data_IF_990187944589
#
_entry.id   IF_990187944589
#
_cell.length_a   1.000
_cell.length_b   1.000
_cell.length_c   1.000
_cell.angle_alpha   90.00
_cell.angle_beta   90.00
_cell.angle_gamma   90.00
#
_symmetry.space_group_name_H-M   'P 1'
#
loop_
_entity.id
_entity.type
_entity.pdbx_description
1 polymer ?
#
# COMPACT_ATOMS: atom_id res chain seq x y z
N UNK A 1 -23.16 52.34 12.80
CA UNK A 1 -22.05 51.32 12.39
C UNK A 1 -21.31 50.83 13.58
N UNK A 2 -22.43 49.27 13.86
CA UNK A 2 -21.58 48.85 14.94
C UNK A 2 -20.67 47.76 14.48
N UNK A 3 -19.16 47.40 14.39
CA UNK A 3 -18.14 46.86 13.72
C UNK A 3 -17.68 45.68 14.88
N UNK A 4 -18.28 44.58 14.86
CA UNK A 4 -17.97 43.47 15.39
C UNK A 4 -16.19 42.95 15.49
N UNK A 5 -15.62 43.47 16.67
CA UNK A 5 -13.72 43.06 17.24
C UNK A 5 -14.25 41.07 17.06
N UNK A 6 -13.84 40.64 15.99
CA UNK A 6 -13.56 38.97 16.03
C UNK A 6 -12.25 38.88 16.64
N UNK A 7 -12.02 38.39 18.17
CA UNK A 7 -10.96 38.22 18.93
C UNK A 7 -10.08 37.17 17.82
N UNK A 8 -8.77 37.17 17.51
CA UNK A 8 -8.10 36.33 16.76
C UNK A 8 -7.70 34.96 17.58
N UNK A 9 -8.08 34.85 18.73
CA UNK A 9 -7.69 33.52 19.20
C UNK A 9 -8.58 32.33 19.05
N UNK A 10 -10.25 32.74 18.74
CA UNK A 10 -11.29 32.25 18.56
C UNK A 10 -11.36 31.81 17.01
N UNK A 11 -10.25 32.58 16.31
CA UNK A 11 -10.38 32.04 14.90
C UNK A 11 -9.72 30.54 14.58
N UNK A 12 -8.53 30.21 15.16
CA UNK A 12 -7.90 29.28 15.14
C UNK A 12 -8.32 28.15 16.00
N UNK A 13 -8.84 27.65 16.63
CA UNK A 13 -9.67 26.97 17.89
C UNK A 13 -11.05 26.16 16.76
N UNK A 14 -11.27 26.82 15.54
CA UNK A 14 -12.43 26.84 14.48
C UNK A 14 -11.83 26.04 13.73
N UNK A 15 -10.76 26.05 13.35
CA UNK A 15 -10.04 25.55 12.22
C UNK A 15 -9.73 23.93 12.21
N UNK A 16 -9.21 23.63 13.07
CA UNK A 16 -8.67 22.27 13.85
C UNK A 16 -9.89 20.84 13.54
N UNK A 17 -10.75 21.39 13.72
CA UNK A 17 -12.22 20.43 13.62
C UNK A 17 -13.11 20.29 12.61
N UNK A 18 -12.64 21.70 11.75
CA UNK A 18 -13.56 21.67 10.40
C UNK A 18 -12.94 20.42 9.19
N UNK A 19 -11.21 20.20 9.27
CA UNK A 19 -11.14 19.92 7.98
C UNK A 19 -11.44 18.78 7.86
N UNK A 20 -11.65 17.82 8.59
CA UNK A 20 -12.03 16.04 8.33
C UNK A 20 -13.48 16.45 8.27
N UNK A 21 -14.34 16.80 8.69
CA UNK A 21 -15.80 17.07 8.33
C UNK A 21 -16.23 17.58 7.24
N UNK A 22 -15.30 18.60 6.26
CA UNK A 22 -15.32 19.52 5.20
C UNK A 22 -15.18 18.29 3.66
N UNK A 23 -14.18 16.95 4.40
CA UNK A 23 -13.98 16.19 3.05
C UNK A 23 -15.11 15.12 2.78
N UNK A 24 -15.99 14.64 4.48
CA UNK A 24 -16.98 13.82 4.24
C UNK A 24 -18.36 14.38 3.41
N UNK A 25 -17.80 16.22 3.18
CA UNK A 25 -19.54 16.67 2.65
C UNK A 25 -19.11 17.55 1.15
N UNK A 26 -18.23 16.89 0.66
CA UNK A 26 -18.18 17.40 -0.68
C UNK A 26 -18.52 16.26 -1.40
N UNK A 27 -19.38 16.62 -2.63
CA UNK A 27 -20.18 15.64 -3.21
C UNK A 27 -19.12 14.72 -4.86
N UNK A 28 -18.04 15.20 -4.60
CA UNK A 28 -17.06 14.66 -5.44
C UNK A 28 -16.57 13.47 -4.60
N UNK A 29 -16.54 13.26 -3.19
CA UNK A 29 -16.26 11.80 -2.43
C UNK A 29 -17.87 10.93 -1.70
N UNK A 30 -18.96 10.96 -2.98
CA UNK A 30 -19.70 10.85 -2.34
C UNK A 30 -19.86 8.79 -2.49
N UNK A 31 -19.75 8.26 -1.41
CA UNK A 31 -19.38 6.60 -0.88
C UNK A 31 -20.01 6.12 -2.35
N UNK A 32 -19.29 5.92 -3.62
CA UNK A 32 -19.04 4.76 -4.17
C UNK A 32 -19.19 3.21 -2.99
N UNK A 33 -20.85 2.78 -3.43
CA UNK A 33 -20.66 1.28 -2.76
C UNK A 33 -20.08 0.49 -3.45
N UNK A 34 -18.86 0.42 -3.47
CA UNK A 34 -17.81 -0.45 -3.92
C UNK A 34 -17.20 -1.64 -3.54
N UNK A 35 -17.86 -1.38 -2.08
CA UNK A 35 -17.52 -2.55 -1.55
C UNK A 35 -18.75 -3.19 -1.34
N UNK A 36 -19.05 -4.32 -1.64
CA UNK A 36 -20.29 -5.23 -1.86
C UNK A 36 -20.49 -5.66 -0.47
N UNK A 37 -19.62 -6.20 0.09
CA UNK A 37 -19.68 -7.10 1.33
C UNK A 37 -19.03 -6.49 2.66
N UNK A 38 -19.76 -6.38 3.83
CA UNK A 38 -19.04 -5.98 4.94
C UNK A 38 -17.83 -6.69 5.24
N UNK A 39 -17.27 -7.91 4.52
CA UNK A 39 -16.13 -8.89 4.94
C UNK A 39 -14.70 -7.74 4.62
N UNK A 40 -14.09 -8.11 5.65
CA UNK A 40 -13.01 -7.14 5.58
C UNK A 40 -11.59 -7.95 4.53
N UNK A 41 -11.82 -9.06 4.76
CA UNK A 41 -11.29 -10.30 3.63
C UNK A 41 -11.93 -10.09 1.79
N UNK A 42 -12.77 -9.95 1.84
CA UNK A 42 -13.45 -9.92 0.39
C UNK A 42 -12.88 -9.50 -0.84
N UNK A 43 -12.85 -10.47 -1.47
CA UNK A 43 -11.87 -10.02 -2.70
C UNK A 43 -12.34 -9.21 -3.95
N UNK A 44 -10.80 -8.39 -4.00
CA UNK A 44 -11.11 -6.93 -4.75
C UNK A 44 -10.61 -7.72 -5.81
N UNK A 45 -10.43 -6.56 -6.99
CA UNK A 45 -9.66 -6.66 -8.25
C UNK A 45 -8.81 -5.50 -8.20
N UNK A 46 -7.85 -5.10 -8.32
CA UNK A 46 -6.72 -4.23 -8.54
C UNK A 46 -6.82 -3.31 -9.71
N UNK A 47 -7.91 -2.59 -10.44
CA UNK A 47 -7.79 -1.72 -11.65
C UNK A 47 -8.00 -2.58 -12.59
N UNK A 48 -7.66 -2.59 -13.66
CA UNK A 48 -7.93 -3.62 -14.94
C UNK A 48 -6.27 -4.44 -14.91
N UNK A 49 -6.05 -4.97 -14.04
CA UNK A 49 -4.78 -5.36 -14.12
C UNK A 49 -5.08 -7.26 -13.87
N UNK A 50 -6.22 -7.27 -13.85
CA UNK A 50 -6.76 -8.63 -13.54
C UNK A 50 -6.58 -9.46 -12.34
N UNK A 51 -5.67 -8.89 -11.52
CA UNK A 51 -4.83 -9.36 -10.17
C UNK A 51 -6.23 -9.52 -9.47
N UNK A 52 -6.37 -10.33 -8.91
CA UNK A 52 -7.51 -10.54 -7.53
C UNK A 52 -6.45 -11.23 -6.29
N UNK A 53 -7.07 -10.03 -4.80
CA UNK A 53 -6.63 -10.57 -4.00
C UNK A 53 -7.95 -10.20 -2.91
N UNK A 54 -6.93 -9.68 -1.36
CA UNK A 54 -7.82 -9.62 -0.48
C UNK A 54 -8.01 -8.21 -0.07
N UNK A 55 -8.80 -7.16 0.30
CA UNK A 55 -9.23 -5.80 0.79
C UNK A 55 -7.92 -5.39 1.57
N UNK A 56 -7.71 -6.25 2.40
CA UNK A 56 -6.48 -6.09 3.56
C UNK A 56 -5.27 -7.10 3.54
N UNK A 57 -4.18 -6.44 2.97
CA UNK A 57 -3.03 -7.22 2.94
C UNK A 57 -2.17 -7.03 3.92
N UNK A 58 -1.03 -8.07 4.25
CA UNK A 58 0.04 -7.75 5.31
C UNK A 58 1.10 -6.79 4.99
N UNK A 59 1.87 -6.16 5.40
CA UNK A 59 2.87 -5.27 4.68
C UNK A 59 4.13 -5.96 5.53
N UNK A 60 5.09 -7.00 5.32
CA UNK A 60 6.28 -7.25 5.56
C UNK A 60 7.54 -6.20 5.52
N UNK A 61 7.09 -4.84 5.51
CA UNK A 61 8.47 -3.76 5.88
C UNK A 61 8.24 -3.05 7.15
N UNK A 62 7.92 -3.82 8.02
CA UNK A 62 7.94 -2.65 9.53
C UNK A 62 9.54 -2.32 9.62
N UNK A 63 9.30 -0.95 9.94
CA UNK A 63 11.07 -0.86 10.07
C UNK A 63 12.09 -0.94 8.97
N UNK A 64 11.91 -1.57 7.74
CA UNK A 64 13.11 -2.15 6.75
C UNK A 64 14.08 -1.40 6.69
N UNK A 65 15.23 -1.76 6.32
CA UNK A 65 16.13 -1.40 5.28
C UNK A 65 17.28 -1.97 5.44
N UNK A 66 18.16 -1.72 4.15
CA UNK A 66 19.01 -2.94 4.35
C UNK A 66 18.83 -4.50 4.23
N UNK A 67 17.73 -4.95 3.86
CA UNK A 67 17.53 -6.31 3.63
C UNK A 67 17.13 -6.54 4.76
N UNK A 68 17.14 -5.81 5.99
CA UNK A 68 16.19 -5.71 7.49
C UNK A 68 15.01 -5.25 7.75
N UNK A 69 13.90 -5.98 8.19
CA UNK A 69 13.00 -5.49 8.73
C UNK A 69 12.72 -6.22 10.20
N UNK A 70 11.28 -6.02 10.55
CA UNK A 70 11.20 -6.40 11.75
C UNK A 70 11.00 -7.99 11.96
N UNK A 71 10.05 -8.54 10.99
CA UNK A 71 10.34 -10.01 10.74
C UNK A 71 11.54 -10.76 10.77
N UNK A 72 12.79 -9.81 10.47
CA UNK A 72 13.84 -10.73 10.18
C UNK A 72 14.75 -10.73 11.07
N UNK A 73 14.51 -9.66 12.53
CA UNK A 73 14.88 -8.82 13.39
C UNK A 73 14.34 -9.99 14.49
N UNK A 74 13.58 -10.35 14.48
CA UNK A 74 12.87 -11.74 15.31
C UNK A 74 12.83 -12.52 15.51
N UNK A 75 13.11 -13.68 16.44
CA UNK A 75 12.40 -15.20 16.29
C UNK A 75 11.82 -15.28 15.37
N UNK A 76 12.50 -16.49 14.82
CA UNK A 76 11.90 -16.88 12.87
C UNK A 76 10.51 -17.43 13.63
N UNK A 77 10.44 -18.77 14.50
CA UNK A 77 9.70 -18.78 14.77
C UNK A 77 7.99 -18.02 15.04
N UNK A 78 8.67 -16.76 15.62
CA UNK A 78 7.39 -16.13 16.02
C UNK A 78 7.13 -15.15 14.21
N UNK A 79 7.98 -15.08 13.56
CA UNK A 79 7.90 -14.53 12.56
C UNK A 79 6.85 -15.60 11.10
N UNK A 80 6.96 -16.70 11.23
CA UNK A 80 6.50 -17.68 10.56
C UNK A 80 5.05 -17.49 11.09
N UNK A 81 4.85 -18.20 12.59
CA UNK A 81 3.45 -17.90 13.20
C UNK A 81 2.61 -16.67 13.26
N UNK A 82 3.43 -15.61 12.71
CA UNK A 82 2.69 -14.31 12.52
C UNK A 82 2.44 -14.45 10.74
N UNK A 83 3.04 -15.04 9.73
CA UNK A 83 2.57 -15.01 9.10
C UNK A 83 1.69 -16.18 8.28
N UNK A 84 1.94 -17.30 9.38
CA UNK A 84 0.71 -18.04 9.43
C UNK A 84 -0.69 -17.60 9.81
N UNK A 85 -0.48 -16.93 10.99
CA UNK A 85 -1.94 -16.27 11.50
C UNK A 85 -2.47 -15.46 10.64
N UNK A 86 -2.09 -14.76 9.80
CA UNK A 86 -2.21 -13.93 8.37
C UNK A 86 -3.38 -14.66 7.61
N UNK A 87 -2.40 -16.08 7.00
CA UNK A 87 -3.10 -16.71 6.14
C UNK A 87 -4.49 -17.51 6.82
N UNK A 88 -4.04 -17.92 7.91
CA UNK A 88 -5.59 -18.26 8.67
C UNK A 88 -6.96 -17.68 8.83
N UNK A 89 -6.62 -16.27 8.94
CA UNK A 89 -7.63 -15.15 9.32
C UNK A 89 -7.85 -14.86 7.88
N UNK A 90 -7.95 -15.13 6.39
CA UNK A 90 -7.96 -14.80 5.33
C UNK A 90 -7.55 -14.24 4.40
N UNK A 91 -6.49 -13.29 5.13
CA UNK A 91 -5.54 -12.59 4.47
C UNK A 91 -4.24 -12.95 3.28
N UNK A 92 -4.63 -12.75 1.85
CA UNK A 92 -4.19 -13.81 0.87
C UNK A 92 -3.00 -12.40 -0.12
N UNK A 93 -3.11 -11.36 0.41
CA UNK A 93 -1.92 -10.74 -0.08
C UNK A 93 -0.67 -10.23 0.77
N UNK A 94 0.47 -10.33 0.49
CA UNK A 94 1.52 -9.98 1.33
C UNK A 94 2.51 -9.42 0.12
N UNK A 95 3.01 -8.39 0.90
CA UNK A 95 3.77 -7.32 0.64
C UNK A 95 4.89 -7.14 0.76
N UNK A 96 6.25 -7.09 0.13
CA UNK A 96 7.41 -7.59 0.14
C UNK A 96 8.06 -6.42 -0.67
N UNK A 97 8.95 -6.74 -0.61
CA UNK A 97 10.80 -5.69 -1.31
C UNK A 97 11.47 -6.39 -1.03
N UNK A 98 12.73 -5.77 -1.81
CA UNK A 98 14.66 -6.01 -1.76
C UNK A 98 15.09 -5.49 -0.55
N UNK A 99 14.80 -4.45 0.12
CA UNK A 99 15.05 -3.99 1.35
C UNK A 99 14.47 -4.25 2.50
N UNK A 100 13.41 -5.34 2.38
CA UNK A 100 12.79 -5.56 3.54
C UNK A 100 12.92 -7.01 4.07
N UNK A 101 14.14 -7.65 3.19
CA UNK A 101 14.66 -9.00 3.39
C UNK A 101 13.82 -10.19 3.38
N UNK A 102 12.78 -10.55 3.57
CA UNK A 102 11.89 -11.40 3.92
C UNK A 102 10.93 -12.07 3.14
N UNK A 103 11.82 -12.87 1.60
CA UNK A 103 11.23 -13.47 0.76
C UNK A 103 11.98 -14.63 1.17
N UNK A 104 12.96 -15.30 1.92
CA UNK A 104 13.41 -16.55 2.48
C UNK A 104 11.98 -16.75 3.63
N UNK A 105 11.69 -15.75 4.57
CA UNK A 105 10.56 -16.12 5.72
C UNK A 105 9.17 -16.09 5.10
N UNK A 106 9.02 -15.79 3.98
CA UNK A 106 7.57 -15.85 2.95
C UNK A 106 7.59 -17.02 2.71
N UNK A 107 8.92 -17.58 2.03
CA UNK A 107 9.14 -19.19 1.19
C UNK A 107 8.95 -20.43 2.34
N UNK A 108 9.51 -19.92 3.48
CA UNK A 108 9.21 -21.27 4.43
C UNK A 108 7.74 -21.04 4.98
N UNK A 109 7.10 -19.81 5.45
CA UNK A 109 5.46 -19.76 5.78
C UNK A 109 4.58 -20.58 4.55
N UNK A 110 4.88 -20.43 3.11
CA UNK A 110 4.61 -20.94 2.19
C UNK A 110 4.57 -22.42 2.30
N UNK A 111 5.38 -23.21 3.26
CA UNK A 111 5.23 -24.67 2.85
C UNK A 111 4.11 -25.07 3.57
N UNK A 112 3.25 -24.19 4.49
CA UNK A 112 1.93 -24.62 4.83
C UNK A 112 0.88 -23.66 4.48
N UNK A 113 1.21 -22.96 3.26
CA UNK A 113 0.01 -22.28 2.46
C UNK A 113 -0.19 -22.76 1.00
N UNK A 114 -0.88 -22.80 0.63
CA UNK A 114 -1.24 -22.73 -0.88
C UNK A 114 -1.09 -21.63 -1.86
N UNK A 115 0.20 -21.63 -2.69
CA UNK A 115 0.69 -20.44 -3.24
C UNK A 115 -0.05 -20.21 -4.15
N UNK A 116 -1.26 -20.42 -4.65
CA UNK A 116 -2.29 -20.01 -5.78
C UNK A 116 -3.44 -19.40 -4.96
N UNK A 117 -3.25 -19.53 -4.21
CA UNK A 117 -4.28 -18.31 -2.88
C UNK A 117 -3.44 -17.04 -2.76
N UNK A 118 -2.19 -16.62 -3.12
CA UNK A 118 -1.75 -16.14 -2.53
C UNK A 118 -1.44 -14.70 -3.39
N UNK A 119 -1.73 -13.41 -3.28
CA UNK A 119 -1.09 -11.98 -4.20
C UNK A 119 0.43 -12.20 -3.30
N UNK A 120 1.48 -12.29 -4.38
CA UNK A 120 2.36 -11.14 -3.78
C UNK A 120 3.08 -10.70 -4.45
N UNK A 121 3.38 -9.45 -3.65
CA UNK A 121 4.12 -8.10 -4.85
C UNK A 121 5.53 -8.26 -3.79
N UNK A 122 6.26 -7.60 -4.83
CA UNK A 122 7.77 -7.44 -4.20
C UNK A 122 8.16 -6.28 -5.00
N UNK A 123 9.52 -5.57 -4.73
CA UNK A 123 9.70 -4.52 -5.55
C UNK A 123 11.08 -4.16 -5.53
N UNK A 124 11.66 -3.96 -6.42
CA UNK A 124 12.96 -3.77 -6.80
C UNK A 124 13.60 -2.16 -6.70
N UNK A 125 14.60 -1.94 -5.63
CA UNK A 125 15.18 -1.48 -5.25
C UNK A 125 16.56 -1.08 -6.34
N UNK A 126 16.31 0.61 -6.85
CA UNK A 126 17.33 1.18 -7.93
C UNK A 126 17.65 2.40 -7.22
N UNK A 127 17.16 2.50 -5.99
CA UNK A 127 18.57 4.04 -5.23
C UNK A 127 19.73 3.79 -4.71
N UNK A 128 20.57 4.72 -4.36
CA UNK A 128 21.42 4.15 -3.71
C UNK A 128 21.39 3.82 -1.83
N UNK A 129 21.87 3.18 -1.94
CA UNK A 129 21.93 2.82 -0.42
C UNK A 129 20.73 1.43 -0.49
N UNK A 130 20.45 1.42 0.91
CA UNK A 130 18.49 0.02 1.06
C UNK A 130 18.99 -0.77 0.78
N UNK A 131 19.88 -1.10 -0.30
CA UNK A 131 20.42 -2.63 0.37
C UNK A 131 21.68 -2.54 0.42
N UNK A 132 22.39 -3.85 0.58
CA UNK A 132 23.81 -4.57 0.88
C UNK A 132 24.62 -3.81 -0.71
N UNK A 133 24.40 -4.02 -1.24
CA UNK A 133 25.09 -3.83 -2.74
C UNK A 133 24.79 -2.34 -3.13
N UNK A 134 26.45 -2.15 -3.98
CA UNK A 134 26.09 -1.35 -4.62
C UNK A 134 25.42 -1.14 -6.08
N UNK A 135 25.24 -2.21 -6.65
CA UNK A 135 25.03 -2.73 -7.80
C UNK A 135 23.65 -2.48 -8.20
N UNK A 136 23.02 -2.18 -9.69
CA UNK A 136 21.43 -1.83 -9.35
C UNK A 136 21.74 -3.17 -10.77
N UNK A 137 21.37 -3.93 -10.65
CA UNK A 137 21.34 -5.55 -11.92
C UNK A 137 20.00 -5.12 -12.97
N UNK A 138 19.98 -5.24 -13.84
CA UNK A 138 18.43 -5.71 -14.78
C UNK A 138 18.02 -6.38 -14.08
N UNK A 139 16.08 -5.87 -14.36
CA UNK A 139 15.06 -5.96 -13.48
C UNK A 139 15.34 -8.03 -13.51
N UNK A 140 15.64 -8.54 -14.95
CA UNK A 140 15.32 -10.00 -14.89
C UNK A 140 16.06 -10.78 -14.04
N UNK A 141 17.51 -9.90 -13.96
CA UNK A 141 18.43 -10.75 -12.79
C UNK A 141 17.39 -10.72 -11.43
N UNK A 142 16.82 -9.69 -11.25
CA UNK A 142 16.86 -9.33 -9.55
C UNK A 142 15.79 -10.43 -9.78
N UNK A 143 14.82 -10.42 -10.85
CA UNK A 143 13.32 -11.38 -10.28
C UNK A 143 13.26 -12.36 -10.53
N UNK A 144 14.97 -13.07 -11.16
CA UNK A 144 15.45 -14.19 -11.07
C UNK A 144 15.26 -14.59 -9.16
N UNK A 145 16.12 -13.72 -8.70
CA UNK A 145 16.67 -13.46 -7.71
C UNK A 145 15.48 -13.65 -6.41
N UNK A 146 14.46 -13.22 -6.99
CA UNK A 146 13.40 -13.01 -5.50
C UNK A 146 12.58 -14.07 -6.07
N UNK A 147 12.20 -14.82 -7.48
CA UNK A 147 11.55 -15.90 -7.52
C UNK A 147 12.53 -17.37 -6.62
N UNK A 148 13.61 -17.41 -6.68
CA UNK A 148 14.63 -18.16 -5.81
C UNK A 148 14.40 -17.90 -4.51
N UNK A 149 14.40 -16.82 -4.24
CA UNK A 149 14.45 -16.65 -2.69
C UNK A 149 12.98 -17.01 -2.08
N UNK A 150 12.19 -17.17 -2.88
CA UNK A 150 10.22 -17.41 -2.58
C UNK A 150 10.36 -18.88 -3.40
N UNK A 151 11.02 -19.41 -3.63
CA UNK A 151 10.73 -20.73 -3.45
C UNK A 151 9.23 -21.02 -5.30
N UNK A 152 9.47 -20.28 -5.51
CA UNK A 152 7.96 -19.89 -6.78
C UNK A 152 8.61 -20.13 -7.99
N UNK A 153 7.87 -20.01 -9.04
CA UNK A 153 7.95 -20.27 -10.58
C UNK A 153 7.26 -18.79 -10.92
N UNK A 154 6.65 -18.27 -10.46
CA UNK A 154 6.35 -16.77 -10.80
C UNK A 154 5.69 -15.85 -9.40
N UNK A 155 5.95 -14.29 -9.91
CA UNK A 155 5.33 -13.38 -8.84
C UNK A 155 4.32 -12.51 -9.29
N UNK A 156 3.40 -12.36 -8.50
CA UNK A 156 2.05 -11.68 -9.42
C UNK A 156 2.13 -10.47 -9.39
N UNK A 157 2.69 -9.31 -8.47
CA UNK A 157 3.12 -8.17 -8.96
C UNK A 157 4.99 -7.85 -9.12
N UNK A 158 5.59 -6.99 -9.51
CA UNK A 158 6.44 -6.86 -9.63
C UNK A 158 6.17 -4.85 -9.75
N UNK A 159 7.43 -4.50 -8.51
CA UNK A 159 7.34 -2.70 -8.73
C UNK A 159 8.42 -1.94 -8.29
N UNK A 160 8.70 -1.17 -8.67
CA UNK A 160 9.91 -0.29 -9.04
C UNK A 160 9.42 0.63 -7.53
N UNK A 161 10.44 0.33 -6.63
CA UNK A 161 10.07 1.00 -5.13
C UNK A 161 10.83 2.33 -5.10
N UNK A 162 9.87 2.93 -4.58
CA UNK A 162 10.26 4.20 -3.90
C UNK A 162 10.54 5.15 -4.64
N UNK A 163 9.82 5.49 -5.92
CA UNK A 163 10.01 6.55 -7.02
C UNK A 163 9.34 7.76 -6.34
N UNK A 164 10.28 8.99 -6.57
CA UNK A 164 10.97 10.32 -5.73
C UNK A 164 10.42 11.66 -7.36
N UNK A 165 11.22 11.02 -7.77
CA UNK A 165 11.39 11.83 -8.98
C UNK A 165 10.52 12.06 -9.81
N UNK A 166 9.83 12.72 -10.85
CA UNK A 166 8.99 13.05 -11.63
C UNK A 166 9.35 12.54 -13.36
N UNK A 167 10.83 12.43 -13.55
CA UNK A 167 11.23 12.05 -14.93
C UNK A 167 11.50 10.38 -14.48
N UNK A 168 11.07 9.52 -13.32
CA UNK A 168 11.60 8.42 -12.68
C UNK A 168 10.95 6.92 -14.39
N UNK A 169 10.37 7.67 -14.74
CA UNK A 169 9.28 6.86 -16.36
C UNK A 169 11.00 6.74 -17.88
N UNK A 170 11.44 8.34 -17.23
CA UNK A 170 12.49 7.99 -18.40
C UNK A 170 13.67 7.34 -18.10
N UNK A 171 14.09 7.67 -16.37
CA UNK A 171 15.51 7.28 -15.96
C UNK A 171 15.07 5.80 -15.64
N UNK A 172 13.47 5.17 -15.55
CA UNK A 172 14.10 3.48 -15.11
C UNK A 172 13.50 2.88 -16.51
N UNK A 173 13.49 3.89 -17.77
CA UNK A 173 12.67 2.51 -19.11
C UNK A 173 13.57 1.50 -19.19
N UNK A 174 14.62 0.96 -18.95
CA UNK A 174 15.00 0.23 -19.25
C UNK A 174 14.77 -1.55 -18.25
N UNK A 175 14.42 -0.78 -17.14
CA UNK A 175 13.84 -1.75 -16.11
C UNK A 175 12.59 -1.98 -16.38
N UNK A 176 11.81 -1.02 -17.19
CA UNK A 176 10.38 -0.81 -16.96
C UNK A 176 10.43 -1.77 -18.26
N UNK A 177 11.05 -1.58 -19.80
CA UNK A 177 11.17 -2.87 -20.76
C UNK A 177 10.95 -3.99 -20.62
N UNK A 178 12.38 -4.50 -19.05
CA UNK A 178 12.20 -6.03 -19.20
C UNK A 178 11.37 -6.53 -18.27
N UNK A 179 10.74 -5.86 -17.57
CA UNK A 179 9.63 -5.93 -16.41
C UNK A 179 8.55 -6.49 -17.54
N UNK A 180 8.25 -5.30 -18.61
CA UNK A 180 7.34 -5.67 -19.90
C UNK A 180 7.35 -7.39 -20.11
N UNK A 181 8.20 -7.47 -20.99
CA UNK A 181 8.58 -8.71 -21.17
C UNK A 181 8.63 -9.89 -20.54
N UNK A 182 9.01 -9.53 -18.90
CA UNK A 182 8.87 -10.26 -17.75
C UNK A 182 7.39 -11.36 -17.99
N UNK A 183 6.17 -10.12 -17.98
CA UNK A 183 5.11 -9.98 -17.92
C UNK A 183 5.06 -11.10 -18.83
N UNK A 184 4.92 -10.74 -20.66
CA UNK A 184 4.75 -11.17 -21.62
C UNK A 184 4.74 -12.85 -21.81
N UNK A 185 6.11 -13.12 -20.88
CA UNK A 185 6.46 -14.67 -20.43
C UNK A 185 5.82 -15.14 -19.28
N UNK A 186 4.52 -14.50 -18.53
CA UNK A 186 3.92 -15.33 -17.42
C UNK A 186 5.04 -15.37 -16.23
N UNK A 187 6.21 -14.76 -16.00
CA UNK A 187 7.00 -15.03 -14.87
C UNK A 187 6.09 -13.88 -13.80
N UNK A 188 5.96 -12.78 -14.02
CA UNK A 188 4.91 -12.21 -13.43
C UNK A 188 3.76 -11.63 -13.96
N UNK A 189 3.10 -11.66 -13.24
CA UNK A 189 1.59 -11.46 -13.63
C UNK A 189 0.93 -9.51 -13.97
N UNK A 190 1.96 -8.72 -13.16
CA UNK A 190 2.04 -7.51 -13.52
C UNK A 190 2.94 -6.65 -13.01
N UNK A 191 2.83 -4.96 -13.46
CA UNK A 191 3.92 -4.41 -13.16
C UNK A 191 3.45 -2.86 -12.45
N UNK A 192 4.28 -2.24 -11.89
CA UNK A 192 3.94 -1.12 -11.44
C UNK A 192 5.13 -0.09 -10.65
N UNK A 193 4.62 0.30 -9.68
CA UNK A 193 5.92 1.09 -9.30
C UNK A 193 5.27 1.49 -7.74
N UNK A 194 5.88 1.86 -6.52
CA UNK A 194 5.33 2.31 -5.53
C UNK A 194 6.02 3.54 -5.33
N UNK A 195 5.28 4.79 -5.08
CA UNK A 195 5.63 6.29 -4.63
C UNK A 195 5.76 7.11 -3.75
N UNK A 196 7.22 7.43 -3.39
CA UNK A 196 7.47 8.06 -2.21
C UNK A 196 6.87 10.01 -2.75
N UNK A 197 6.67 10.70 -3.53
CA UNK A 197 6.24 11.90 -3.94
C UNK A 197 4.88 12.07 -4.87
N UNK A 198 4.17 13.19 -4.69
CA UNK A 198 3.24 13.51 -5.49
C UNK A 198 4.00 13.59 -7.50
N UNK A 199 5.19 14.45 -7.41
CA UNK A 199 5.73 14.39 -8.68
C UNK A 199 5.76 12.92 -9.44
N UNK A 200 6.68 12.03 -8.60
CA UNK A 200 6.34 10.70 -9.16
C UNK A 200 4.89 9.75 -8.82
N UNK A 201 4.13 10.39 -8.35
CA UNK A 201 2.64 9.90 -8.57
C UNK A 201 1.66 10.46 -9.45
N UNK A 202 2.04 11.49 -9.68
CA UNK A 202 1.86 12.59 -11.42
C UNK A 202 2.43 11.46 -12.51
N UNK A 203 3.69 11.56 -12.32
CA UNK A 203 4.47 10.70 -13.72
C UNK A 203 3.96 9.27 -13.85
N UNK A 204 3.20 8.70 -12.79
CA UNK A 204 2.70 7.50 -12.47
C UNK A 204 1.62 7.67 -13.78
N UNK A 205 0.54 8.00 -12.89
CA UNK A 205 -0.95 8.50 -13.56
C UNK A 205 -0.84 8.74 -15.10
N UNK A 206 0.16 9.29 -15.53
CA UNK A 206 0.44 9.80 -17.41
C UNK A 206 1.12 8.27 -17.90
N UNK A 207 1.88 7.69 -17.02
CA UNK A 207 2.29 6.28 -17.71
C UNK A 207 1.24 5.35 -18.32
N UNK A 208 1.16 4.71 -19.37
CA UNK A 208 0.69 3.17 -19.60
C UNK A 208 1.23 2.32 -19.31
N UNK A 209 2.16 2.47 -19.02
CA UNK A 209 2.97 0.84 -18.31
C UNK A 209 2.48 0.66 -17.15
N UNK A 210 1.96 1.21 -16.20
CA UNK A 210 1.81 1.33 -14.77
C UNK A 210 0.34 0.50 -14.94
N UNK A 211 0.27 -0.94 -14.37
CA UNK A 211 -0.71 -1.90 -13.56
C UNK A 211 -1.39 -1.41 -12.49
N UNK A 212 -0.23 -1.37 -11.55
CA UNK A 212 -0.56 -0.90 -9.86
C UNK A 212 0.19 -0.32 -9.08
N UNK A 213 0.09 0.87 -8.65
CA UNK A 213 0.63 1.74 -7.72
C UNK A 213 0.46 1.49 -6.07
N UNK A 214 1.50 1.63 -5.55
CA UNK A 214 1.32 2.30 -4.18
C UNK A 214 1.15 3.06 -3.55
N UNK A 215 0.68 3.72 -3.30
CA UNK A 215 0.28 4.99 -2.57
C UNK A 215 0.22 5.45 -1.30
N UNK A 216 0.80 6.51 -0.65
CA UNK A 216 0.75 6.67 1.09
C UNK A 216 -0.66 7.70 1.08
N UNK A 217 -1.55 7.01 1.84
CA UNK A 217 -2.97 8.01 2.19
C UNK A 217 -3.21 7.69 3.39
N UNK A 218 -3.50 8.72 3.94
CA UNK A 218 -4.40 9.10 5.55
C UNK A 218 -4.40 10.18 5.81
N UNK A 219 -5.99 10.66 6.62
CA UNK A 219 -6.31 11.63 6.31
C UNK A 219 -5.64 12.71 6.81
N UNK A 220 -4.40 12.56 7.66
CA UNK A 220 -3.63 13.33 8.64
C UNK A 220 -2.56 14.25 7.89
N UNK A 221 -2.17 13.56 6.69
CA UNK A 221 -1.04 13.96 6.24
C UNK A 221 0.91 13.02 6.41
N UNK A 222 0.31 12.15 7.34
CA UNK A 222 1.59 12.15 8.15
C UNK A 222 2.14 10.81 7.06
N UNK A 223 3.42 10.95 7.23
CA UNK A 223 4.20 10.30 6.07
C UNK A 223 3.65 10.03 4.93
N UNK A 224 3.12 11.21 4.31
CA UNK A 224 2.44 10.82 3.06
C UNK A 224 3.20 12.15 2.24
N UNK A 225 2.88 12.21 1.03
CA UNK A 225 3.74 13.15 -0.13
C UNK A 225 3.17 14.45 0.23
N UNK A 226 2.43 15.07 0.50
CA UNK A 226 2.09 15.93 1.32
C UNK A 226 1.33 16.16 2.94
N UNK A 227 1.62 17.24 3.60
CA UNK A 227 0.63 17.23 4.94
C UNK A 227 -0.61 17.50 4.79
N UNK A 228 -1.04 18.39 3.50
CA UNK A 228 -2.54 17.87 3.24
C UNK A 228 -2.50 16.84 2.07
N UNK A 229 -4.12 15.82 2.69
CA UNK A 229 -4.15 14.87 1.92
C UNK A 229 -5.06 15.25 0.90
N UNK A 230 -5.51 16.58 0.55
CA UNK A 230 -6.26 16.43 -0.81
C UNK A 230 -5.84 16.44 -2.31
N UNK A 231 -4.58 17.16 -2.29
CA UNK A 231 -4.00 17.16 -3.62
C UNK A 231 -3.39 15.51 -4.00
N UNK A 232 -3.78 14.84 -2.95
CA UNK A 232 -2.58 13.41 -3.33
C UNK A 232 -3.82 12.66 -3.45
N UNK A 233 -5.65 12.69 -3.05
CA UNK A 233 -6.69 12.30 -3.17
C UNK A 233 -6.94 12.52 -4.57
N UNK A 234 -7.17 13.66 -5.37
CA UNK A 234 -7.60 14.33 -6.39
C UNK A 234 -6.68 13.16 -7.27
N UNK A 235 -4.82 12.90 -7.02
CA UNK A 235 -4.28 12.45 -8.21
C UNK A 235 -5.12 10.64 -7.95
N UNK A 236 -5.01 10.28 -6.55
CA UNK A 236 -5.38 8.90 -6.78
C UNK A 236 -6.78 8.58 -7.19
N UNK A 237 -7.66 9.52 -7.07
CA UNK A 237 -9.31 9.36 -8.14
C UNK A 237 -8.92 8.98 -9.25
N UNK A 238 -7.77 10.19 -10.29
CA UNK A 238 -7.42 9.77 -11.55
C UNK A 238 -6.79 8.37 -11.89
N UNK A 239 -5.62 8.45 -10.84
CA UNK A 239 -5.28 7.06 -11.29
C UNK A 239 -6.46 6.01 -11.45
N UNK A 240 -7.29 5.67 -10.13
CA UNK A 240 -8.50 4.74 -10.17
C UNK A 240 -9.17 4.94 -11.32
N UNK A 241 -9.50 6.11 -11.97
CA UNK A 241 -10.46 6.14 -12.94
C UNK A 241 -9.87 5.89 -14.20
N UNK A 242 -8.42 5.79 -14.05
CA UNK A 242 -7.70 5.58 -15.73
C UNK A 242 -8.10 4.41 -15.43
N UNK A 243 -7.86 3.35 -14.37
CA UNK A 243 -8.52 1.80 -14.35
C UNK A 243 -6.46 0.94 -14.00
N UNK A 244 -5.99 2.21 -13.29
CA UNK A 244 -4.84 1.66 -12.57
C UNK A 244 -5.15 0.96 -10.93
N UNK A 245 -4.81 -0.39 -11.02
CA UNK A 245 -5.00 -0.80 -9.70
C UNK A 245 -4.17 0.29 -8.49
N UNK A 246 -4.85 0.26 -7.03
CA UNK A 246 -4.54 1.51 -5.88
C UNK A 246 -4.52 0.81 -5.17
N UNK A 247 -2.95 0.52 -3.96
CA UNK A 247 -2.54 0.08 -2.99
C UNK A 247 -2.60 1.33 -2.02
N UNK A 248 -3.51 1.53 -0.79
CA UNK A 248 -3.26 2.18 -0.09
C UNK A 248 -2.08 1.93 0.89
N UNK A 249 -0.99 2.74 1.26
CA UNK A 249 -0.29 2.30 2.34
C UNK A 249 0.21 3.75 3.20
N UNK A 250 0.93 4.08 4.64
CA UNK A 250 1.14 4.32 5.45
C UNK A 250 -0.30 5.21 5.89
N UNK A 251 -1.26 4.10 6.47
CA UNK A 251 -2.34 4.15 6.65
C UNK A 251 -2.83 4.98 8.10
N UNK A 252 -1.79 4.23 9.02
CA UNK A 252 -1.27 4.21 10.29
C UNK A 252 -0.41 5.61 10.53
N UNK A 253 0.31 6.16 9.41
CA UNK A 253 1.27 7.19 9.70
C UNK A 253 2.60 6.65 9.65
N UNK A 254 2.92 5.43 9.20
CA UNK A 254 4.25 4.65 9.53
C UNK A 254 4.31 4.64 11.03
N UNK A 255 3.56 3.58 11.76
CA UNK A 255 3.80 3.37 13.10
C UNK A 255 3.31 4.88 14.00
N UNK A 256 3.21 6.10 13.64
CA UNK A 256 3.18 6.82 14.47
C UNK A 256 1.71 7.71 15.06
N UNK A 257 0.72 6.56 14.48
CA UNK A 257 -0.86 6.54 15.04
C UNK A 257 -1.05 5.25 15.68
N UNK A 258 -0.43 4.37 15.98
CA UNK A 258 -0.34 2.92 16.69
C UNK A 258 -1.03 2.88 17.75
N UNK A 259 -0.83 4.21 18.94
CA UNK A 259 -1.53 4.45 20.12
C UNK A 259 -2.39 5.31 20.02
N UNK A 260 -3.32 5.40 19.21
CA UNK A 260 -4.66 6.14 19.02
C UNK A 260 -5.48 5.53 18.10
N UNK A 261 -6.43 4.84 18.87
CA UNK A 261 -7.44 4.13 18.30
C UNK A 261 -8.66 4.87 17.71
N UNK A 262 -8.59 6.22 17.86
CA UNK A 262 -9.48 7.17 16.88
C UNK A 262 -8.85 7.46 15.87
N UNK A 263 -7.61 7.70 16.02
CA UNK A 263 -7.57 8.25 14.52
C UNK A 263 -6.89 6.84 13.57
N UNK A 264 -6.20 5.59 14.08
CA UNK A 264 -6.80 4.50 13.34
C UNK A 264 -8.24 4.38 12.83
N UNK A 265 -8.80 4.01 13.51
CA UNK A 265 -10.74 4.26 12.73
C UNK A 265 -11.14 5.27 11.76
N UNK A 266 -10.68 6.52 12.35
CA UNK A 266 -10.50 7.39 11.56
C UNK A 266 -9.73 7.43 9.75
N UNK A 267 -8.69 7.02 9.71
CA UNK A 267 -7.67 6.88 8.97
C UNK A 267 -8.64 5.59 8.06
N UNK A 268 -8.93 4.59 8.72
CA UNK A 268 -9.71 3.23 7.87
C UNK A 268 -10.74 3.90 7.08
N UNK A 269 -11.76 4.43 8.24
CA UNK A 269 -12.91 5.28 7.18
C UNK A 269 -12.79 6.24 6.07
N UNK A 270 -12.05 7.13 6.36
CA UNK A 270 -11.62 7.77 5.26
C UNK A 270 -10.80 7.12 4.41
N UNK A 271 -9.90 5.99 4.37
CA UNK A 271 -9.55 5.58 3.09
C UNK A 271 -10.36 4.69 2.62
N UNK A 272 -11.33 4.13 3.13
CA UNK A 272 -12.12 3.09 2.21
C UNK A 272 -13.53 3.96 1.90
N UNK A 273 -13.73 5.07 2.73
CA UNK A 273 -14.13 6.56 2.04
C UNK A 273 -14.25 6.97 0.50
N UNK A 274 -13.14 6.77 -0.02
CA UNK A 274 -12.48 7.34 -1.08
C UNK A 274 -13.13 6.45 -2.25
N UNK A 275 -13.95 5.50 -2.08
CA UNK A 275 -13.87 4.64 -3.25
C UNK A 275 -12.60 4.25 -4.08
N UNK A 276 -11.33 5.10 -4.28
CA UNK A 276 -10.67 4.97 -4.87
C UNK A 276 -9.76 4.01 -4.75
N UNK A 277 -9.25 3.67 -3.38
CA UNK A 277 -7.91 2.81 -3.01
C UNK A 277 -9.00 0.91 -3.14
N UNK A 278 -8.24 0.34 -4.25
CA UNK A 278 -8.72 -0.74 -4.42
C UNK A 278 -8.81 -1.42 -3.10
N UNK A 279 -7.30 -1.79 -2.39
CA UNK A 279 -7.54 -2.24 -1.11
C UNK A 279 -5.77 -1.44 -0.30
N UNK A 280 -5.41 -2.18 1.24
CA UNK A 280 -5.36 -1.53 2.02
C UNK A 280 -4.07 -2.63 2.64
N UNK A 281 -2.69 -2.30 2.54
CA UNK A 281 -1.80 -3.26 3.95
C UNK A 281 -1.51 -2.31 4.78
N UNK A 282 -0.84 -2.88 5.88
CA UNK A 282 -0.67 -2.85 6.91
C UNK A 282 -0.13 -3.65 7.29
N UNK A 283 1.41 -3.07 8.45
CA UNK A 283 2.45 -4.24 8.97
C UNK A 283 2.11 -4.53 10.35
N UNK A 284 2.49 -5.28 10.51
CA UNK A 284 2.07 -6.34 11.87
C UNK A 284 3.46 -6.74 12.32
N UNK A 285 3.31 -6.66 13.99
CA UNK A 285 3.92 -6.73 14.62
C UNK A 285 3.36 -8.20 15.56
N UNK A 286 2.37 -8.38 15.67
CA UNK A 286 1.88 -9.20 16.57
C UNK A 286 0.52 -9.43 16.22
N UNK A 287 0.21 -11.10 16.25
CA UNK A 287 -1.26 -11.74 15.80
C UNK A 287 -2.53 -10.93 16.58
N UNK A 288 -2.55 -10.12 17.78
CA UNK A 288 -3.42 -9.27 17.98
C UNK A 288 -3.67 -8.58 17.26
N UNK A 289 -2.86 -7.89 16.59
CA UNK A 289 -2.90 -6.29 15.75
C UNK A 289 -4.07 -6.83 14.42
N UNK A 290 -3.22 -8.31 13.86
CA UNK A 290 -4.20 -8.47 12.21
C UNK A 290 -5.69 -8.87 13.10
N UNK A 291 -6.19 -9.66 14.27
CA UNK A 291 -7.77 -9.65 14.95
C UNK A 291 -8.24 -8.28 14.98
N UNK A 292 -7.18 -7.39 15.44
CA UNK A 292 -8.11 -5.93 15.75
C UNK A 292 -8.29 -5.07 14.48
N UNK A 293 -6.94 -5.42 13.16
CA UNK A 293 -7.41 -4.71 12.13
C UNK A 293 -8.11 -5.15 11.44
N UNK A 294 -8.68 -6.68 11.08
CA UNK A 294 -9.71 -7.18 11.27
C UNK A 294 -11.24 -7.02 11.15
N UNK A 295 -11.27 -6.25 12.55
CA UNK A 295 -12.30 -6.12 13.52
C UNK A 295 -12.52 -4.90 12.65
N UNK A 296 -11.48 -3.80 13.27
CA UNK A 296 -11.48 -2.07 12.94
C UNK A 296 -12.18 -2.07 11.27
N UNK A 297 -11.28 -2.91 10.18
CA UNK A 297 -11.90 -2.72 8.78
C UNK A 297 -13.57 -2.67 8.52
N UNK A 298 -13.73 -4.20 9.19
CA UNK A 298 -15.14 -4.20 9.27
C UNK A 298 -16.31 -3.11 9.64
N UNK A 299 -15.96 -2.46 10.88
CA UNK A 299 -16.91 -1.43 11.44
C UNK A 299 -16.52 -0.43 10.73
N UNK A 300 -15.67 -0.13 9.95
CA UNK A 300 -15.38 0.76 8.58
C UNK A 300 -16.80 0.90 7.81
N UNK A 301 -16.38 -0.87 7.19
CA UNK A 301 -17.15 -1.02 5.92
C UNK A 301 -18.58 -1.21 6.42
N UNK A 302 -19.37 -1.00 7.48
CA UNK A 302 -20.28 -0.98 8.32
C UNK A 302 -20.87 0.40 8.54
N UNK A 303 -19.97 1.04 8.78
CA UNK A 303 -20.12 2.59 8.11
C UNK A 303 -20.26 2.77 7.18
N UNK A 304 -19.76 2.63 5.83
CA UNK A 304 -20.40 2.75 4.61
C UNK A 304 -21.43 2.26 3.83
N UNK A 305 -22.55 1.53 4.48
CA UNK A 305 -23.24 0.87 4.04
C UNK A 305 -24.44 1.43 4.81
N UNK A 306 -24.24 2.34 5.87
CA UNK A 306 -25.57 2.99 6.92
C UNK A 306 -25.18 4.50 6.38
#
# INVERSE_FOLDING_TARGET
MSGLNMNRRKFIGALGLGTAHLLFSNPLYAADTRFSSLDPLQKVTLGNSGIQTTLLGMGTGVHATNRSSFLTRQDEAKSLELLHHAYEKGIRYFDLADTYGTHQMLAKAMEKMDRKELTITTKIWERGGGIPENERPPADVVVDRFRKELNTDYIDLVQLHCMVDDNWTDSMKAQMDILENLKAKGIIRGHGVSVHSLPAMKAALESSWVDVIHVRINPYGIAMDKPDPQEVVEVIHQLHNSGKGVIGMKLVGDGKLQNDSEKIDNALNFVLGLGSVDMMIIGFEEKEQIDNYIGRTQKALAKLHN
#
